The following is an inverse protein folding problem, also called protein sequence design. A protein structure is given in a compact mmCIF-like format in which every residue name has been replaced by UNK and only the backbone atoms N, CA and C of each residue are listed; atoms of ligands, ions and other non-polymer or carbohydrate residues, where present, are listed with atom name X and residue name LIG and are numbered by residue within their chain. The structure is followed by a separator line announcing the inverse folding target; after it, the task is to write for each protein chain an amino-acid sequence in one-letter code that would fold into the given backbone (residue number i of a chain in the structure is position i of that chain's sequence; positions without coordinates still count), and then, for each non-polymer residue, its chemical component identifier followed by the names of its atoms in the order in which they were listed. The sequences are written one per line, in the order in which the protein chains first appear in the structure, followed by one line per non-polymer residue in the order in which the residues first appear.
data_IF_419289204061
#
_entry.id   IF_419289204061
#
_cell.length_a   1.000
_cell.length_b   1.000
_cell.length_c   1.000
_cell.angle_alpha   90.00
_cell.angle_beta   90.00
_cell.angle_gamma   90.00
#
_symmetry.space_group_name_H-M   'P 1'
#
loop_
_entity.id
_entity.type
_entity.pdbx_description
1 polymer ?
#
# COMPACT_ATOMS: atom_id res chain seq x y z
N UNK A 1 28.80 -33.27 -10.59
CA UNK A 1 28.42 -31.56 -10.65
C UNK A 1 29.34 -30.63 -11.33
N UNK A 2 29.27 -29.79 -11.97
CA UNK A 2 30.52 -29.26 -12.36
C UNK A 2 30.88 -27.95 -11.68
N UNK A 3 32.34 -28.10 -11.51
CA UNK A 3 32.91 -26.97 -10.71
C UNK A 3 33.78 -26.01 -11.46
N UNK A 4 33.24 -24.29 -11.26
CA UNK A 4 33.26 -23.59 -12.63
C UNK A 4 34.14 -22.67 -11.61
N UNK A 5 34.70 -22.85 -10.43
CA UNK A 5 35.30 -22.02 -9.55
C UNK A 5 37.26 -22.39 -10.31
N UNK A 6 37.47 -23.11 -10.73
CA UNK A 6 38.76 -23.71 -11.34
C UNK A 6 39.18 -23.53 -12.71
N UNK A 7 38.34 -22.35 -13.19
CA UNK A 7 37.82 -22.21 -14.65
C UNK A 7 39.26 -21.47 -15.47
N UNK A 8 39.91 -20.30 -14.44
CA UNK A 8 41.00 -19.66 -15.17
C UNK A 8 42.14 -20.50 -14.84
N UNK A 9 42.43 -21.41 -14.05
CA UNK A 9 43.40 -22.35 -13.57
C UNK A 9 43.45 -23.18 -14.78
N UNK A 10 42.11 -23.81 -15.13
CA UNK A 10 41.69 -24.95 -16.90
C UNK A 10 42.69 -23.95 -17.37
N UNK A 11 41.60 -22.39 -17.73
CA UNK A 11 42.37 -21.34 -18.92
C UNK A 11 44.04 -21.23 -19.29
N UNK A 12 44.78 -21.63 -17.98
CA UNK A 12 46.55 -21.68 -18.12
C UNK A 12 47.47 -22.82 -18.34
N UNK A 13 46.29 -23.92 -18.43
CA UNK A 13 46.60 -25.55 -18.44
C UNK A 13 46.99 -25.31 -20.35
N UNK A 14 48.00 -25.94 -21.07
CA UNK A 14 48.32 -26.25 -22.23
C UNK A 14 47.36 -26.97 -23.10
N UNK A 15 47.48 -27.73 -22.11
CA UNK A 15 45.92 -28.98 -22.98
C UNK A 15 44.29 -28.80 -22.49
N UNK A 16 43.87 -27.89 -22.11
CA UNK A 16 42.66 -27.92 -21.58
C UNK A 16 41.87 -27.57 -22.67
N UNK A 17 40.85 -28.49 -23.22
CA UNK A 17 40.08 -28.27 -24.38
C UNK A 17 39.40 -26.89 -24.18
N UNK A 18 39.49 -26.02 -25.85
CA UNK A 18 38.93 -25.04 -26.04
C UNK A 18 37.36 -24.90 -26.26
N UNK A 19 36.57 -25.90 -26.91
CA UNK A 19 35.47 -26.09 -26.81
C UNK A 19 34.70 -26.02 -25.01
N UNK A 20 35.28 -27.41 -24.62
CA UNK A 20 34.73 -27.29 -23.12
C UNK A 20 35.37 -26.02 -21.97
N UNK A 21 36.37 -25.08 -22.07
CA UNK A 21 36.74 -24.03 -21.98
C UNK A 21 35.37 -22.65 -22.28
N UNK A 22 35.14 -22.57 -23.44
CA UNK A 22 33.95 -21.71 -24.30
C UNK A 22 32.63 -22.17 -23.43
N UNK A 23 32.13 -23.53 -23.08
CA UNK A 23 31.01 -23.79 -22.66
C UNK A 23 30.89 -23.55 -21.10
N UNK A 24 32.17 -23.62 -20.38
CA UNK A 24 32.21 -23.18 -19.08
C UNK A 24 31.79 -21.78 -18.68
N UNK A 25 32.81 -21.17 -19.52
CA UNK A 25 32.73 -19.35 -19.67
C UNK A 25 31.26 -19.30 -20.10
N UNK A 26 30.57 -19.50 -20.74
CA UNK A 26 29.16 -19.61 -21.41
C UNK A 26 28.15 -19.83 -19.90
N UNK A 27 28.26 -20.90 -19.09
CA UNK A 27 27.89 -21.26 -18.01
C UNK A 27 28.12 -19.66 -16.65
N UNK A 28 29.56 -19.50 -16.78
CA UNK A 28 29.39 -18.55 -15.82
C UNK A 28 29.35 -17.08 -16.03
N UNK A 29 28.87 -17.23 -16.93
CA UNK A 29 28.35 -15.33 -17.70
C UNK A 29 27.72 -14.88 -16.95
N UNK A 30 27.65 -13.73 -16.36
CA UNK A 30 26.70 -12.95 -15.09
C UNK A 30 25.76 -12.18 -15.86
N UNK A 31 26.35 -11.52 -17.18
CA UNK A 31 25.27 -10.46 -17.43
C UNK A 31 25.00 -11.20 -19.01
N UNK A 32 23.58 -10.20 -19.26
CA UNK A 32 23.24 -11.18 -20.53
C UNK A 32 23.88 -10.49 -22.27
N UNK A 33 25.08 -9.49 -21.75
CA UNK A 33 25.95 -8.56 -22.49
C UNK A 33 27.28 -9.68 -23.07
N UNK A 34 27.66 -10.18 -21.51
CA UNK A 34 28.54 -11.26 -21.90
C UNK A 34 27.90 -12.42 -22.23
N UNK A 35 26.82 -13.06 -21.83
CA UNK A 35 26.09 -14.18 -22.91
C UNK A 35 26.31 -14.07 -24.34
N UNK A 36 25.89 -13.13 -24.67
CA UNK A 36 26.19 -12.53 -26.23
C UNK A 36 27.31 -12.68 -26.80
N UNK A 37 28.09 -11.83 -25.96
CA UNK A 37 29.56 -12.21 -26.79
C UNK A 37 29.87 -13.76 -26.34
N UNK A 38 29.88 -14.59 -25.94
CA UNK A 38 30.22 -16.00 -25.69
C UNK A 38 29.92 -16.75 -26.78
N UNK A 39 28.15 -16.31 -26.69
CA UNK A 39 27.58 -17.39 -27.46
C UNK A 39 27.62 -17.37 -29.31
N UNK A 40 28.38 -15.76 -29.30
CA UNK A 40 28.39 -15.36 -31.29
C UNK A 40 28.93 -16.77 -31.81
N UNK A 41 28.11 -16.97 -33.06
CA UNK A 41 29.17 -18.18 -33.83
C UNK A 41 29.04 -19.35 -33.48
N UNK A 42 28.05 -19.79 -32.55
CA UNK A 42 26.98 -21.25 -31.79
C UNK A 42 25.61 -20.87 -31.79
N UNK A 43 25.28 -21.32 -33.27
CA UNK A 43 23.68 -21.17 -33.24
C UNK A 43 22.52 -21.57 -32.48
N UNK A 44 22.97 -22.47 -31.43
CA UNK A 44 22.46 -23.21 -30.44
C UNK A 44 22.51 -22.16 -29.24
N UNK A 45 23.52 -21.80 -28.80
CA UNK A 45 23.74 -20.63 -27.99
C UNK A 45 22.86 -19.29 -27.95
N UNK A 46 23.21 -18.40 -29.11
CA UNK A 46 22.51 -17.67 -30.15
C UNK A 46 20.88 -17.97 -29.44
N UNK A 47 20.37 -19.13 -29.59
CA UNK A 47 18.99 -19.50 -29.83
C UNK A 47 18.47 -19.46 -28.45
N UNK A 48 19.96 -19.50 -27.64
CA UNK A 48 19.65 -19.72 -25.94
C UNK A 48 19.51 -18.62 -25.66
N UNK A 49 20.19 -17.31 -26.05
CA UNK A 49 20.31 -15.75 -25.41
C UNK A 49 19.23 -15.58 -26.04
N UNK A 50 18.89 -15.38 -27.23
CA UNK A 50 17.46 -15.05 -27.58
C UNK A 50 16.17 -15.54 -26.57
N UNK A 51 16.41 -17.02 -26.39
CA UNK A 51 15.27 -17.17 -25.21
C UNK A 51 15.12 -16.44 -23.69
N UNK A 52 16.45 -16.06 -23.49
CA UNK A 52 16.58 -15.58 -21.98
C UNK A 52 16.54 -14.01 -22.32
N UNK A 53 16.69 -13.19 -23.47
CA UNK A 53 15.97 -12.09 -23.90
C UNK A 53 14.36 -11.98 -23.18
N UNK A 54 13.78 -12.89 -24.17
CA UNK A 54 12.43 -12.87 -24.19
C UNK A 54 12.07 -13.32 -22.67
N UNK A 55 12.25 -14.06 -22.22
CA UNK A 55 12.14 -14.12 -20.52
C UNK A 55 12.07 -13.25 -20.21
N UNK A 56 13.09 -12.69 -19.91
CA UNK A 56 13.54 -11.57 -19.48
C UNK A 56 12.74 -10.06 -18.88
N UNK A 57 12.70 -10.25 -20.75
CA UNK A 57 11.30 -9.27 -20.63
C UNK A 57 9.94 -9.62 -20.45
N UNK A 58 9.76 -10.60 -20.86
CA UNK A 58 8.13 -11.15 -20.08
C UNK A 58 8.12 -10.85 -18.30
N UNK A 59 9.20 -11.14 -17.90
CA UNK A 59 8.99 -11.11 -16.37
C UNK A 59 9.56 -9.48 -15.59
N UNK A 60 10.64 -8.63 -16.75
CA UNK A 60 9.91 -7.01 -16.36
C UNK A 60 8.52 -6.67 -16.51
N UNK A 61 7.60 -7.38 -17.66
CA UNK A 61 5.94 -7.01 -18.09
C UNK A 61 5.62 -7.37 -16.35
N UNK A 62 5.78 -8.64 -16.25
CA UNK A 62 4.92 -9.56 -15.06
C UNK A 62 5.38 -8.47 -13.50
N UNK A 63 6.90 -7.84 -13.70
CA UNK A 63 6.80 -7.03 -12.16
C UNK A 63 6.13 -5.84 -12.27
N UNK A 64 6.20 -5.30 -13.39
CA UNK A 64 5.36 -4.33 -14.01
C UNK A 64 4.02 -3.73 -13.70
N UNK A 65 3.39 -5.15 -13.93
CA UNK A 65 1.77 -5.50 -13.62
C UNK A 65 1.52 -5.64 -12.33
N UNK A 66 1.98 -6.20 -11.57
CA UNK A 66 2.63 -6.92 -10.18
C UNK A 66 2.34 -5.42 -9.55
N UNK A 67 3.24 -4.47 -9.70
CA UNK A 67 3.64 -3.20 -8.98
C UNK A 67 2.11 -2.07 -9.13
N UNK A 68 1.87 -2.47 -10.59
CA UNK A 68 0.43 -1.45 -11.14
C UNK A 68 -0.76 -2.11 -10.27
N UNK A 69 -0.84 -3.25 -10.28
CA UNK A 69 -2.03 -3.72 -9.56
C UNK A 69 -1.99 -3.30 -7.81
N UNK A 70 -0.92 -3.76 -6.96
CA UNK A 70 -0.46 -3.44 -5.94
C UNK A 70 -0.81 -1.89 -5.89
N UNK A 71 -0.37 -0.62 -6.46
CA UNK A 71 -0.46 0.56 -6.31
C UNK A 71 -2.31 0.81 -6.55
N UNK A 72 -3.10 0.27 -7.50
CA UNK A 72 -4.41 0.10 -6.99
C UNK A 72 -5.32 -0.12 -6.36
N UNK A 73 -4.73 -1.28 -5.75
CA UNK A 73 -5.26 -2.26 -4.51
C UNK A 73 -4.89 -0.72 -3.38
N UNK A 74 -3.67 -0.58 -3.45
CA UNK A 74 -3.75 0.57 -2.00
C UNK A 74 -4.90 1.83 -1.88
N UNK A 75 -4.55 2.31 -3.55
CA UNK A 75 -5.12 3.46 -3.86
C UNK A 75 -6.91 3.64 -3.08
N UNK A 76 -7.12 2.50 -3.89
CA UNK A 76 -8.53 1.83 -3.29
C UNK A 76 -9.19 1.85 -1.88
N UNK A 77 -7.80 0.89 -1.42
CA UNK A 77 -7.79 0.99 0.27
C UNK A 77 -7.81 2.07 1.21
N UNK A 78 -7.04 3.25 0.54
CA UNK A 78 -7.16 4.11 1.65
C UNK A 78 -8.04 5.43 1.07
N UNK A 79 -8.63 5.22 -0.08
CA UNK A 79 -10.07 5.85 -0.51
C UNK A 79 -11.05 5.58 0.44
N UNK A 80 -11.29 4.06 0.38
CA UNK A 80 -12.67 3.88 1.32
C UNK A 80 -12.84 3.94 2.49
N UNK A 81 -11.00 3.82 3.23
CA UNK A 81 -11.07 3.87 4.88
C UNK A 81 -11.27 5.42 4.61
N UNK A 82 -10.68 6.24 4.04
CA UNK A 82 -11.61 8.12 3.72
C UNK A 82 -12.84 8.37 3.90
N UNK A 83 -13.03 7.62 3.03
CA UNK A 83 -15.03 7.28 3.05
C UNK A 83 -15.40 6.58 4.73
N UNK A 84 -15.03 6.06 5.07
CA UNK A 84 -15.54 5.14 6.04
C UNK A 84 -15.60 6.28 7.44
N UNK A 85 -13.95 6.84 7.23
CA UNK A 85 -13.77 8.04 8.57
C UNK A 85 -14.71 8.92 8.62
N UNK A 86 -14.83 9.40 7.36
CA UNK A 86 -15.97 10.45 7.22
C UNK A 86 -17.32 9.83 7.72
N UNK A 87 -17.81 8.85 7.19
CA UNK A 87 -19.44 8.60 7.51
C UNK A 87 -19.03 8.52 8.94
N UNK A 88 -18.31 7.68 9.61
CA UNK A 88 -18.76 8.36 10.63
C UNK A 88 -18.20 9.22 11.46
N UNK A 89 -17.39 10.53 11.17
CA UNK A 89 -17.44 11.52 11.66
C UNK A 89 -18.98 12.23 11.76
N UNK A 90 -19.79 12.11 10.36
CA UNK A 90 -20.78 12.65 10.45
C UNK A 90 -21.91 12.21 11.08
N UNK A 91 -21.49 10.77 11.24
CA UNK A 91 -22.90 10.32 12.48
C UNK A 91 -22.13 10.93 13.72
N UNK A 92 -20.77 10.80 14.45
CA UNK A 92 -20.99 11.41 15.39
C UNK A 92 -20.90 12.99 15.88
N UNK A 93 -20.77 13.32 14.72
CA UNK A 93 -21.62 15.15 14.74
C UNK A 93 -22.77 15.15 14.92
N UNK A 94 -23.63 14.18 14.30
CA UNK A 94 -25.14 14.28 13.88
C UNK A 94 -25.50 14.06 15.65
N UNK A 95 -24.86 12.90 16.17
CA UNK A 95 -25.87 12.27 17.45
C UNK A 95 -24.70 14.12 18.37
N UNK A 96 -23.72 14.30 18.54
CA UNK A 96 -23.55 15.42 19.43
C UNK A 96 -24.41 16.03 19.41
N UNK A 97 -24.64 17.01 18.08
CA UNK A 97 -25.73 17.51 17.81
C UNK A 97 -26.94 17.52 18.53
N UNK A 98 -27.56 16.17 18.15
CA UNK A 98 -28.78 16.00 19.06
C UNK A 98 -28.73 16.00 20.31
N UNK A 99 -27.55 15.56 21.34
CA UNK A 99 -27.35 15.15 22.54
C UNK A 99 -27.27 17.16 23.02
N UNK A 100 -26.77 17.48 21.95
CA UNK A 100 -26.76 19.13 22.56
C UNK A 100 -28.24 20.13 22.42
N UNK A 101 -28.91 19.76 21.25
CA UNK A 101 -30.28 20.18 21.37
C UNK A 101 -31.49 19.86 22.75
N UNK A 102 -30.81 18.44 22.73
CA UNK A 102 -31.75 17.84 24.08
C UNK A 102 -31.54 18.73 24.97
N UNK A 103 -30.11 18.63 25.42
CA UNK A 103 -29.55 19.44 26.68
C UNK A 103 -29.95 20.84 26.90
N UNK A 104 -30.20 21.72 25.58
CA UNK A 104 -30.52 22.68 25.32
C UNK A 104 -32.02 22.83 26.39
N UNK A 105 -33.03 21.66 25.48
CA UNK A 105 -34.18 22.22 25.55
C UNK A 105 -34.51 21.30 27.37
N UNK A 106 -33.76 20.46 27.82
CA UNK A 106 -34.19 20.47 29.29
C UNK A 106 -33.46 21.76 29.73
N UNK A 107 -32.89 22.10 29.83
CA UNK A 107 -32.29 23.85 30.60
C UNK A 107 -33.83 24.92 30.32
N UNK A 108 -33.68 24.96 28.93
CA UNK A 108 -35.33 25.77 28.70
C UNK A 108 -36.78 25.38 29.68
N UNK A 109 -36.72 23.83 29.32
CA UNK A 109 -38.07 23.33 30.92
C UNK A 109 -37.58 24.05 32.30
N UNK A 110 -36.29 23.67 32.59
CA UNK A 110 -35.99 23.88 33.57
C UNK A 110 -36.28 24.75 33.96
N UNK A 111 -35.55 26.22 33.15
CA UNK A 111 -35.80 27.55 33.83
C UNK A 111 -37.21 28.17 33.70
N UNK A 112 -38.13 27.47 33.27
CA UNK A 112 -39.54 27.75 32.53
C UNK A 112 -40.27 27.64 34.05
N UNK A 113 -40.10 26.18 34.77
CA UNK A 113 -40.37 25.34 35.89
C UNK A 113 -40.48 26.49 36.68
N UNK A 114 -38.99 26.63 36.66
CA UNK A 114 -38.39 28.00 37.97
C UNK A 114 -39.01 28.85 38.03
N UNK A 115 -39.12 29.68 36.44
CA UNK A 115 -40.23 30.82 36.37
C UNK A 115 -41.31 30.58 36.95
N UNK A 116 -42.40 30.00 36.77
CA UNK A 116 -43.25 29.94 37.04
C UNK A 116 -43.47 29.56 38.82
N UNK A 117 -42.46 28.89 39.29
CA UNK A 117 -42.26 28.96 40.80
C UNK A 117 -42.00 30.59 41.60
N UNK A 118 -41.18 31.21 41.06
CA UNK A 118 -40.87 32.27 41.41
C UNK A 118 -42.15 33.38 41.04
N UNK A 119 -43.13 33.15 40.17
CA UNK A 119 -44.42 33.94 39.69
C UNK A 119 -44.98 33.36 40.86
N UNK A 120 -45.49 32.06 41.15
CA UNK A 120 -45.76 32.34 42.05
C UNK A 120 -45.93 32.79 43.98
N UNK A 121 -44.73 32.52 44.14
CA UNK A 121 -43.94 33.51 45.45
C UNK A 121 -44.71 34.90 44.84
N UNK A 122 -44.15 35.48 44.14
CA UNK A 122 -44.44 36.72 43.90
C UNK A 122 -45.64 37.19 44.29
N UNK A 123 -46.43 36.52 43.62
CA UNK A 123 -47.97 36.68 43.81
C UNK A 123 -48.46 36.55 45.25
N UNK A 124 -48.03 35.32 45.99
CA UNK A 124 -47.71 35.71 47.37
C UNK A 124 -47.56 36.49 48.16
N UNK A 125 -46.42 36.74 47.92
CA UNK A 125 -45.11 38.12 48.69
C UNK A 125 -46.53 39.62 48.43
N UNK A 126 -46.83 39.93 46.95
CA UNK A 126 -48.05 40.91 47.32
C UNK A 126 -48.92 40.92 47.98
N UNK A 127 -49.55 39.46 48.06
CA UNK A 127 -50.80 39.50 48.29
C UNK A 127 -50.86 39.93 50.07
N UNK A 128 -49.53 39.32 50.55
CA UNK A 128 -48.84 39.58 52.29
C UNK A 128 -49.16 41.30 52.40
N UNK A 129 -48.36 42.10 51.45
CA UNK A 129 -48.03 43.40 51.28
C UNK A 129 -49.22 44.26 51.43
N UNK A 130 -50.42 43.60 50.61
CA UNK A 130 -51.67 44.58 50.84
C UNK A 130 -52.48 44.29 51.87
N UNK A 131 -52.31 43.74 52.74
CA UNK A 131 -53.16 43.90 54.44
C UNK A 131 -52.72 44.77 55.04
#
# INVERSE_FOLDING_TARGET
MLDLTQLETARSQSETDKKLLKWASIFKAETLEELEQLANGEEVFENMVVTMKQLSEDEKIRMQCEAREDYERCLITEYNAGKQDGIELERKNTEKERLNTEKERQRADAATKKAAELEDEVKKLRAMLAK
#
